data_IF_870016087794
#
_entry.id   IF_870016087794
#
_cell.length_a   1.000
_cell.length_b   1.000
_cell.length_c   1.000
_cell.angle_alpha   90.00
_cell.angle_beta   90.00
_cell.angle_gamma   90.00
#
_symmetry.space_group_name_H-M   'P 1'
#
loop_
_entity.id
_entity.type
_entity.pdbx_description
1 polymer ?
#
# COMPACT_ATOMS: atom_id res chain seq x y z
N UNK A 1 3.94 19.54 -20.90
CA UNK A 1 2.53 19.79 -19.48
C UNK A 1 3.60 19.98 -18.75
N UNK A 2 3.69 21.16 -17.46
CA UNK A 2 4.01 21.34 -16.31
C UNK A 2 3.40 20.92 -15.21
N UNK A 3 4.00 19.80 -14.71
CA UNK A 3 3.30 18.61 -13.92
C UNK A 3 3.69 19.12 -12.36
N UNK A 4 2.67 19.13 -11.03
CA UNK A 4 3.12 19.55 -9.69
C UNK A 4 2.46 17.86 -9.16
N UNK A 5 3.52 17.22 -8.74
CA UNK A 5 3.33 15.66 -7.60
C UNK A 5 3.49 16.21 -6.13
N UNK A 6 2.27 16.21 -5.18
CA UNK A 6 2.50 16.15 -4.24
C UNK A 6 2.68 15.16 -3.28
N UNK A 7 4.11 15.07 -2.67
CA UNK A 7 4.18 13.53 -2.26
C UNK A 7 4.89 12.90 -2.68
N UNK A 8 6.44 12.18 -1.87
CA UNK A 8 7.53 11.52 -2.46
C UNK A 8 7.27 10.20 -1.93
N UNK A 9 5.91 9.58 -2.07
CA UNK A 9 5.54 8.53 -1.76
C UNK A 9 5.57 7.16 -2.79
N UNK A 10 5.51 5.80 -2.76
CA UNK A 10 5.47 5.20 -3.75
C UNK A 10 4.69 5.98 -5.18
N UNK A 11 3.57 5.75 -5.19
CA UNK A 11 2.55 6.52 -6.05
C UNK A 11 2.89 8.03 -6.82
N UNK A 12 3.91 8.78 -5.82
CA UNK A 12 4.34 10.32 -6.33
C UNK A 12 5.50 9.51 -6.99
N UNK A 13 6.46 9.00 -6.64
CA UNK A 13 7.51 8.79 -7.36
C UNK A 13 7.69 7.76 -8.83
N UNK A 14 6.70 7.08 -8.11
CA UNK A 14 6.18 5.81 -9.75
C UNK A 14 5.74 6.82 -10.76
N UNK A 15 4.44 7.90 -11.03
CA UNK A 15 4.06 8.64 -11.63
C UNK A 15 5.35 9.67 -12.27
N UNK A 16 5.97 10.28 -11.15
CA UNK A 16 7.08 11.01 -11.89
C UNK A 16 8.00 10.56 -12.45
N UNK A 17 8.39 9.60 -12.29
CA UNK A 17 9.44 8.14 -13.46
C UNK A 17 8.69 8.28 -14.80
N UNK A 18 7.56 7.90 -14.46
CA UNK A 18 7.09 7.42 -15.79
C UNK A 18 6.62 8.86 -16.49
N UNK A 19 6.12 9.59 -16.24
CA UNK A 19 5.25 11.06 -16.78
C UNK A 19 7.10 11.84 -17.55
N UNK A 20 8.25 11.86 -16.63
CA UNK A 20 9.71 12.50 -16.81
C UNK A 20 9.78 11.41 -17.81
N UNK A 21 9.79 10.34 -18.46
CA UNK A 21 9.91 9.88 -19.55
C UNK A 21 9.58 10.05 -20.66
N UNK A 22 8.33 10.53 -20.76
CA UNK A 22 7.40 11.21 -21.95
C UNK A 22 7.94 12.28 -22.17
N UNK A 23 8.95 13.34 -21.42
CA UNK A 23 8.81 14.23 -21.88
C UNK A 23 8.47 15.43 -21.24
N UNK A 24 7.50 14.99 -20.25
CA UNK A 24 6.83 16.35 -19.32
C UNK A 24 7.80 16.60 -17.96
N UNK A 25 7.89 18.13 -17.94
CA UNK A 25 8.10 18.99 -17.01
C UNK A 25 7.69 18.67 -15.64
N UNK A 26 8.45 18.01 -14.76
CA UNK A 26 7.93 17.27 -13.34
C UNK A 26 8.74 18.15 -12.42
N UNK A 27 7.68 18.58 -11.31
CA UNK A 27 8.06 19.00 -10.10
C UNK A 27 7.39 17.86 -8.73
N UNK A 28 8.04 16.94 -8.23
CA UNK A 28 7.84 16.52 -6.77
C UNK A 28 7.92 17.43 -5.31
N UNK A 29 7.29 17.55 -4.71
CA UNK A 29 7.12 18.00 -3.51
C UNK A 29 6.58 17.29 -1.96
N UNK A 30 7.88 17.26 -1.37
CA UNK A 30 8.16 16.69 -0.41
C UNK A 30 7.87 17.55 1.02
N UNK A 31 7.44 17.09 1.83
CA UNK A 31 7.33 17.63 3.51
C UNK A 31 8.32 17.15 4.17
N UNK A 32 8.88 16.52 3.75
CA UNK A 32 10.29 16.20 5.16
C UNK A 32 10.82 15.79 4.18
N UNK A 33 12.09 16.29 5.32
CA UNK A 33 13.70 16.45 4.67
C UNK A 33 14.69 15.69 4.01
N UNK A 34 13.87 14.25 4.10
CA UNK A 34 13.88 13.19 3.09
C UNK A 34 13.41 11.93 2.41
N UNK A 35 13.28 11.54 1.79
CA UNK A 35 11.94 10.49 1.13
C UNK A 35 12.67 9.34 1.73
N UNK A 36 11.72 8.92 2.70
CA UNK A 36 11.40 8.36 3.66
C UNK A 36 10.03 7.86 3.78
N UNK A 37 9.88 6.25 4.26
CA UNK A 37 8.08 5.75 4.26
C UNK A 37 8.34 4.85 5.56
N UNK A 38 7.49 5.31 6.57
CA UNK A 38 7.59 5.11 8.02
C UNK A 38 6.84 3.16 7.73
N UNK A 39 7.32 2.36 7.13
CA UNK A 39 6.70 1.05 7.10
C UNK A 39 8.29 -0.04 7.21
N UNK A 40 7.62 -1.54 7.57
CA UNK A 40 8.55 -2.91 7.63
C UNK A 40 8.76 -3.01 6.12
N UNK A 41 7.61 -3.93 5.51
CA UNK A 41 7.97 -4.55 4.80
C UNK A 41 6.33 -4.22 3.05
N UNK A 42 6.83 -4.73 2.66
CA UNK A 42 5.91 -4.55 1.65
C UNK A 42 5.52 -5.63 0.41
N UNK A 43 4.28 -5.93 0.03
CA UNK A 43 4.09 -6.83 -1.38
C UNK A 43 3.53 -6.15 -2.96
N UNK A 44 4.80 -6.07 -3.86
CA UNK A 44 4.02 -5.94 -4.83
C UNK A 44 3.57 -7.35 -6.03
N UNK A 45 2.45 -7.27 -6.00
CA UNK A 45 1.81 -7.98 -6.66
C UNK A 45 2.27 -8.57 -8.24
N UNK A 46 1.80 -9.28 -9.10
CA UNK A 46 2.16 -9.72 -10.37
C UNK A 46 1.73 -8.88 -11.42
N UNK A 47 -0.07 -8.26 -11.46
CA UNK A 47 -0.63 -7.29 -11.64
C UNK A 47 0.05 -6.11 -11.83
N UNK A 48 1.02 -5.56 -10.87
CA UNK A 48 2.20 -4.37 -11.15
C UNK A 48 3.01 -5.11 -12.27
N UNK A 49 3.79 -5.53 -12.35
CA UNK A 49 5.49 -6.41 -12.75
C UNK A 49 4.76 -6.48 -14.68
N UNK A 50 3.53 -7.23 -14.54
CA UNK A 50 2.65 -7.35 -15.89
C UNK A 50 2.20 -5.90 -16.77
N UNK A 51 1.44 -4.82 -16.00
CA UNK A 51 1.53 -3.54 -16.41
C UNK A 51 2.67 -3.18 -17.03
N UNK A 52 3.84 -2.77 -16.07
CA UNK A 52 5.11 -2.37 -16.79
C UNK A 52 5.92 -3.12 -17.71
N UNK A 53 5.65 -4.55 -17.80
CA UNK A 53 6.00 -5.46 -19.02
C UNK A 53 7.10 -4.71 -19.04
N UNK A 54 7.97 -4.51 -19.79
CA UNK A 54 9.57 -4.27 -20.13
C UNK A 54 10.32 -3.41 -19.98
N UNK A 55 9.52 -2.44 -19.29
CA UNK A 55 10.26 -0.97 -18.83
C UNK A 55 11.29 -1.42 -17.48
N UNK A 56 12.29 -0.81 -17.16
CA UNK A 56 13.27 -1.19 -16.64
C UNK A 56 13.17 -0.92 -14.96
N UNK A 57 11.72 -0.41 -14.52
CA UNK A 57 11.62 -0.19 -13.21
C UNK A 57 11.12 -1.35 -13.07
N UNK A 58 10.40 -2.42 -13.95
CA UNK A 58 10.26 -4.13 -13.98
C UNK A 58 11.01 -4.76 -13.38
N UNK A 59 12.12 -4.21 -13.94
CA UNK A 59 13.74 -5.34 -14.06
C UNK A 59 14.09 -4.71 -12.29
N UNK A 60 14.24 -3.65 -12.53
CA UNK A 60 14.84 -3.03 -10.89
C UNK A 60 14.14 -4.09 -9.91
N UNK A 61 12.65 -3.87 -9.68
CA UNK A 61 11.58 -4.80 -8.55
C UNK A 61 12.21 -6.01 -8.95
N UNK A 62 12.22 -7.02 -9.31
CA UNK A 62 12.33 -8.20 -9.71
C UNK A 62 13.78 -8.49 -9.52
N UNK A 63 14.99 -7.83 -9.45
CA UNK A 63 16.19 -7.79 -9.23
C UNK A 63 16.23 -7.73 -7.05
N UNK A 64 15.49 -6.48 -6.78
CA UNK A 64 14.86 -6.25 -5.97
C UNK A 64 14.60 -7.07 -4.45
N UNK A 65 13.42 -7.41 -4.87
CA UNK A 65 12.37 -8.17 -4.51
C UNK A 65 12.57 -9.83 -4.26
N UNK A 66 12.34 -10.47 -3.38
CA UNK A 66 12.36 -11.77 -2.85
C UNK A 66 11.07 -12.13 -3.54
N UNK A 67 11.37 -13.18 -3.63
CA UNK A 67 10.06 -14.12 -4.96
C UNK A 67 8.85 -14.88 -3.94
N UNK A 68 7.81 -14.79 -3.97
CA UNK A 68 7.03 -15.51 -3.30
C UNK A 68 6.45 -16.60 -4.03
N UNK A 69 6.29 -17.87 -3.44
CA UNK A 69 5.27 -18.65 -4.13
C UNK A 69 3.88 -19.43 -3.29
N UNK A 70 3.93 -18.88 -2.80
CA UNK A 70 2.31 -19.45 -1.58
C UNK A 70 2.29 -18.60 -0.94
N UNK A 71 1.10 -17.80 -0.47
CA UNK A 71 0.51 -17.64 0.86
C UNK A 71 -0.29 -18.15 1.39
N UNK A 72 0.07 -18.87 2.89
CA UNK A 72 -0.56 -19.70 3.92
C UNK A 72 -1.56 -18.76 4.92
N UNK A 73 -2.44 -19.30 5.60
CA UNK A 73 -3.63 -18.57 6.60
C UNK A 73 -3.22 -20.30 7.33
N UNK A 74 -3.13 -19.96 8.34
CA UNK A 74 -3.23 -20.99 9.97
C UNK A 74 -3.66 -20.63 11.13
N UNK A 75 -4.57 -21.31 11.78
CA UNK A 75 -4.77 -20.84 13.06
C UNK A 75 -3.67 -20.55 14.34
N UNK A 76 -3.93 -20.14 15.52
CA UNK A 76 -2.86 -19.52 16.80
C UNK A 76 -2.22 -21.05 17.26
N UNK A 77 -2.39 -22.19 16.34
CA UNK A 77 -1.87 -23.64 17.15
C UNK A 77 -1.30 -24.07 15.71
N UNK A 78 -1.35 -23.28 14.75
CA UNK A 78 0.06 -23.32 13.70
C UNK A 78 -1.06 -24.73 12.78
N UNK A 79 -2.39 -25.04 13.03
CA UNK A 79 -3.12 -25.67 11.82
C UNK A 79 -3.21 -25.40 10.17
N UNK A 80 -2.85 -25.53 9.38
CA UNK A 80 -3.12 -25.01 8.59
C UNK A 80 -4.78 -25.36 8.09
N UNK A 81 -5.30 -23.66 7.75
CA UNK A 81 -6.79 -23.11 7.12
C UNK A 81 -6.61 -23.32 5.92
N UNK A 82 -5.60 -23.02 5.07
CA UNK A 82 -5.76 -22.71 3.85
C UNK A 82 -4.53 -22.05 2.89
N UNK A 83 -4.14 -22.28 1.75
CA UNK A 83 -3.09 -22.10 1.36
C UNK A 83 -3.65 -21.90 -0.32
N UNK A 84 -2.78 -21.03 -0.48
CA UNK A 84 -2.82 -19.99 -1.96
C UNK A 84 -1.48 -19.99 -2.29
N UNK A 85 -1.33 -20.85 -3.49
CA UNK A 85 -0.43 -20.95 -4.52
C UNK A 85 -0.12 -19.81 -5.06
N UNK A 86 0.90 -19.56 -5.85
CA UNK A 86 1.18 -18.45 -6.59
C UNK A 86 1.09 -19.08 -8.20
N UNK A 87 0.63 -18.61 -9.45
CA UNK A 87 1.22 -19.73 -10.54
C UNK A 87 2.85 -19.51 -10.88
N UNK A 88 3.30 -20.56 -11.67
CA UNK A 88 4.70 -20.45 -11.96
C UNK A 88 5.38 -18.98 -12.37
N UNK A 89 4.01 -18.74 -13.32
CA UNK A 89 4.31 -17.47 -14.18
C UNK A 89 3.80 -16.18 -13.98
N UNK A 90 4.10 -16.32 -12.73
CA UNK A 90 3.65 -14.62 -12.28
C UNK A 90 4.35 -14.13 -11.03
N UNK A 91 4.85 -13.26 -10.89
CA UNK A 91 5.73 -12.52 -9.83
C UNK A 91 5.15 -11.95 -8.76
N UNK A 92 5.19 -12.76 -7.33
CA UNK A 92 4.79 -11.89 -6.90
C UNK A 92 5.73 -11.36 -5.54
N UNK A 93 6.28 -10.22 -5.56
CA UNK A 93 7.55 -9.80 -4.85
C UNK A 93 7.16 -9.30 -2.95
N UNK A 94 8.34 -9.29 -2.38
CA UNK A 94 8.05 -8.96 -1.15
C UNK A 94 9.50 -8.31 -0.99
N UNK A 95 9.68 -6.70 -0.13
CA UNK A 95 10.49 -6.31 0.27
C UNK A 95 10.76 -5.25 1.15
N UNK A 96 11.89 -4.86 2.12
CA UNK A 96 11.50 -3.92 2.96
C UNK A 96 10.65 -2.78 1.88
N UNK A 97 9.75 -2.12 2.90
CA UNK A 97 9.15 -0.62 2.03
C UNK A 97 9.94 0.58 1.63
N UNK A 98 11.38 0.76 2.60
CA UNK A 98 12.18 2.07 2.24
C UNK A 98 13.20 1.18 1.22
N UNK A 99 13.64 0.18 0.86
CA UNK A 99 13.77 -0.02 -0.75
C UNK A 99 13.06 -0.48 -1.74
N UNK A 100 11.80 -0.43 -1.77
CA UNK A 100 11.16 0.09 -2.67
C UNK A 100 10.94 1.54 -3.29
N UNK A 101 11.21 2.33 -2.19
CA UNK A 101 11.14 3.65 -2.42
C UNK A 101 12.24 3.99 -2.98
N UNK A 102 13.36 4.07 -2.31
CA UNK A 102 15.08 4.00 -2.64
C UNK A 102 14.93 4.06 -4.41
N UNK A 103 14.83 2.37 -4.54
CA UNK A 103 14.60 1.90 -5.78
C UNK A 103 13.76 2.63 -6.61
N UNK A 104 12.37 3.26 -6.97
CA UNK A 104 11.84 3.75 -7.53
C UNK A 104 12.29 5.44 -7.46
N UNK A 105 12.57 5.82 -6.39
CA UNK A 105 13.26 7.21 -6.61
C UNK A 105 14.66 7.57 -7.67
N UNK A 106 15.41 6.09 -7.38
CA UNK A 106 16.56 6.25 -8.67
C UNK A 106 15.96 6.66 -10.04
N UNK A 107 14.66 6.24 -10.26
CA UNK A 107 13.94 6.81 -11.72
C UNK A 107 13.42 7.91 -12.01
N UNK A 108 13.51 8.86 -11.45
CA UNK A 108 13.55 9.91 -10.56
C UNK A 108 14.74 11.56 -10.85
N UNK A 109 14.80 12.19 -11.50
CA UNK A 109 15.80 13.34 -11.77
C UNK A 109 15.89 13.77 -10.11
N UNK A 110 16.99 14.14 -9.48
CA UNK A 110 17.26 14.81 -8.57
C UNK A 110 16.65 16.22 -8.20
N UNK A 111 16.39 16.74 -9.21
CA UNK A 111 16.18 18.47 -9.54
C UNK A 111 15.08 18.41 -9.72
N UNK A 112 14.22 17.32 -10.38
CA UNK A 112 13.04 17.22 -9.96
C UNK A 112 11.78 17.18 -8.57
N UNK A 113 12.89 16.96 -7.60
CA UNK A 113 12.30 16.61 -6.40
C UNK A 113 12.91 17.54 -5.15
N UNK A 114 11.93 18.37 -4.76
CA UNK A 114 11.92 19.62 -3.43
C UNK A 114 11.31 19.04 -2.67
N UNK A 115 12.63 18.76 -1.24
CA UNK A 115 12.29 17.91 -0.23
C UNK A 115 11.71 19.92 1.12
N UNK A 116 11.29 18.97 1.96
CA UNK A 116 11.23 20.09 2.86
C UNK A 116 10.08 21.33 2.24
N UNK A 117 8.99 20.54 1.44
CA UNK A 117 8.06 21.56 0.49
C UNK A 117 6.55 21.39 1.14
N UNK A 118 6.07 21.61 1.81
CA UNK A 118 4.84 21.48 2.64
C UNK A 118 3.82 22.39 1.64
N UNK A 119 2.58 21.63 0.88
CA UNK A 119 1.68 22.81 0.47
C UNK A 119 0.73 22.69 1.54
N UNK A 120 0.24 23.68 1.38
CA UNK A 120 -0.44 24.26 2.42
C UNK A 120 -1.59 24.82 1.65
N UNK A 121 -1.60 25.13 0.42
CA UNK A 121 -2.99 25.49 -0.66
C UNK A 121 -3.01 25.06 -1.74
N UNK A 122 -3.83 25.19 -2.50
CA UNK A 122 -4.25 24.83 -3.35
C UNK A 122 -5.29 25.87 -4.72
N UNK A 123 -5.11 26.07 -5.48
CA UNK A 123 -6.19 27.04 -6.64
C UNK A 123 -6.00 26.76 -7.50
N UNK A 124 -7.13 26.41 -7.92
CA UNK A 124 -7.78 26.01 -9.09
C UNK A 124 -8.46 26.52 -10.17
N UNK A 125 -7.61 27.06 -11.31
CA UNK A 125 -8.46 28.19 -12.18
C UNK A 125 -8.57 27.23 -13.40
N UNK A 126 -9.11 28.19 -14.88
CA UNK A 126 -9.50 27.22 -15.97
C UNK A 126 -8.35 27.15 -16.64
N UNK A 127 -7.08 27.86 -16.52
CA UNK A 127 -5.76 27.94 -17.08
C UNK A 127 -4.52 27.04 -16.29
N UNK A 128 -5.07 26.86 -15.30
CA UNK A 128 -3.94 26.13 -14.41
C UNK A 128 -4.08 25.96 -13.11
N UNK A 129 -3.44 25.49 -11.96
CA UNK A 129 -3.35 25.23 -10.89
C UNK A 129 -2.23 25.97 -10.22
N UNK A 130 -2.05 26.91 -8.84
CA UNK A 130 -1.60 27.23 -8.14
C UNK A 130 -0.91 26.52 -6.98
N UNK A 131 0.02 25.98 -6.41
CA UNK A 131 0.28 25.59 -5.22
C UNK A 131 1.17 26.25 -3.85
N UNK A 132 0.56 26.74 -3.42
CA UNK A 132 1.08 27.44 -2.32
C UNK A 132 1.83 26.44 -0.85
N UNK A 133 3.14 26.94 -0.82
CA UNK A 133 4.12 26.02 0.29
C UNK A 133 4.01 27.08 1.80
N UNK A 134 4.16 26.47 2.77
CA UNK A 134 5.06 26.48 3.91
C UNK A 134 6.39 28.04 4.27
N UNK A 135 6.94 27.97 3.24
CA UNK A 135 8.25 28.64 2.81
C UNK A 135 7.49 30.16 2.13
N UNK A 136 5.92 30.51 1.98
CA UNK A 136 5.59 31.47 1.06
C UNK A 136 5.67 31.45 0.05
N UNK A 137 6.17 30.52 -0.81
CA UNK A 137 6.70 30.29 -2.22
C UNK A 137 5.12 29.90 -2.45
N UNK A 138 4.86 30.39 -4.10
CA UNK A 138 3.88 29.64 -4.81
C UNK A 138 4.53 29.70 -6.27
N UNK A 139 3.82 28.16 -6.94
CA UNK A 139 4.20 27.32 -8.03
C UNK A 139 3.52 27.43 -8.63
N UNK A 140 3.27 27.40 -10.10
CA UNK A 140 1.95 27.20 -11.08
C UNK A 140 2.50 26.17 -12.12
N UNK A 141 1.17 25.07 -12.14
CA UNK A 141 1.27 24.12 -13.09
C UNK A 141 0.08 23.88 -13.95
N UNK A 142 0.19 23.55 -15.25
CA UNK A 142 -1.38 22.70 -16.05
C UNK A 142 -1.53 22.20 -15.17
N UNK A 143 -1.42 20.88 -14.36
CA UNK A 143 -2.09 19.54 -14.23
C UNK A 143 -1.08 19.64 -12.95
N UNK A 144 -2.09 18.88 -11.27
CA UNK A 144 -1.48 19.05 -10.04
C UNK A 144 -2.17 17.01 -9.56
N UNK A 145 -0.90 16.99 -9.07
CA UNK A 145 -1.20 14.80 -8.99
C UNK A 145 -0.96 15.22 -7.56
N UNK A 146 -2.29 14.98 -6.49
CA UNK A 146 -2.23 14.74 -5.03
C UNK A 146 -1.75 13.26 -5.15
N UNK A 147 -0.63 12.74 -4.24
CA UNK A 147 -0.23 11.33 -3.77
C UNK A 147 0.63 11.63 -2.37
N UNK A 148 -0.25 12.48 -1.68
CA UNK A 148 0.22 12.98 -0.44
C UNK A 148 -0.48 11.86 0.99
N UNK A 149 -0.99 10.80 0.35
CA UNK A 149 -1.28 10.28 1.41
C UNK A 149 -2.74 9.87 1.69
N UNK A 150 -2.61 9.05 2.70
CA UNK A 150 -4.10 8.69 3.81
C UNK A 150 -4.52 10.22 4.02
N UNK A 151 -3.92 11.24 4.72
CA UNK A 151 -4.61 12.18 5.15
C UNK A 151 -3.96 13.43 3.88
N UNK A 152 -4.53 13.16 2.81
CA UNK A 152 -3.96 14.59 1.88
C UNK A 152 -4.67 15.72 1.89
N UNK A 153 -3.80 16.85 1.90
CA UNK A 153 -4.25 18.05 2.18
C UNK A 153 -4.92 18.69 1.06
N UNK A 154 -4.16 18.28 -0.21
CA UNK A 154 -4.82 18.35 -1.81
C UNK A 154 -6.21 17.63 -1.69
N UNK A 155 -6.66 16.16 -1.32
CA UNK A 155 -8.09 16.07 -1.27
C UNK A 155 -9.40 16.84 -0.39
N UNK A 156 -8.37 17.09 0.74
CA UNK A 156 -9.42 17.98 1.33
C UNK A 156 -9.81 19.37 0.98
N UNK A 157 -8.50 19.83 0.12
CA UNK A 157 -8.60 21.00 0.02
C UNK A 157 -9.72 20.75 -1.32
N UNK A 158 -10.10 19.82 -2.18
CA UNK A 158 -11.35 19.48 -3.19
C UNK A 158 -12.08 18.52 -3.33
N UNK A 159 -12.23 18.21 -2.34
CA UNK A 159 -13.08 17.11 -1.51
C UNK A 159 -13.32 17.36 0.16
N UNK A 160 -14.01 18.18 0.38
CA UNK A 160 -13.74 18.72 2.08
C UNK A 160 -14.53 17.52 2.54
N UNK A 161 -15.75 16.52 1.97
CA UNK A 161 -16.94 15.74 2.25
C UNK A 161 -15.94 14.37 2.66
N UNK A 162 -14.63 14.35 2.29
CA UNK A 162 -14.18 13.15 2.17
C UNK A 162 -13.63 12.57 3.63
N UNK A 163 -14.15 11.47 3.83
CA UNK A 163 -13.79 10.85 5.53
C UNK A 163 -12.84 9.66 5.71
N UNK A 164 -11.64 9.39 6.38
CA UNK A 164 -10.82 8.62 6.59
C UNK A 164 -11.30 7.71 7.30
N UNK A 165 -11.71 6.61 7.30
CA UNK A 165 -12.24 5.75 8.51
C UNK A 165 -11.23 4.59 9.30
N UNK A 166 -11.79 4.95 10.61
CA UNK A 166 -10.45 3.87 11.78
C UNK A 166 -11.29 2.34 11.35
N UNK A 167 -10.93 1.43 11.37
CA UNK A 167 -11.16 0.14 10.94
C UNK A 167 -11.41 -0.74 12.05
N UNK A 168 -10.90 -0.28 13.19
CA UNK A 168 -11.71 -0.98 14.41
C UNK A 168 -10.51 -1.52 14.82
N UNK A 169 -8.92 -1.51 14.33
CA UNK A 169 -8.19 -2.70 14.99
C UNK A 169 -6.65 -1.59 14.80
N UNK A 170 -5.53 -1.99 15.44
CA UNK A 170 -4.41 -1.29 15.26
C UNK A 170 -3.37 -2.65 14.94
N UNK A 171 -2.11 -2.11 14.20
CA UNK A 171 -0.77 -3.36 13.70
C UNK A 171 -0.16 -2.58 14.80
N UNK A 172 0.83 -3.50 15.06
CA UNK A 172 2.18 -3.69 14.91
C UNK A 172 3.10 -4.31 13.94
N UNK A 173 4.37 -3.86 13.52
CA UNK A 173 4.94 -3.90 12.70
C UNK A 173 7.11 -3.97 13.02
N UNK A 174 7.27 -4.61 12.01
CA UNK A 174 8.96 -5.16 12.25
C UNK A 174 9.39 -5.28 11.04
N UNK A 175 10.84 -5.26 11.22
CA UNK A 175 11.45 -6.84 10.17
C UNK A 175 12.89 -7.32 11.23
N UNK A 176 13.17 -8.42 10.81
CA UNK A 176 13.99 -9.48 11.56
C UNK A 176 15.18 -9.94 10.99
N UNK A 177 16.03 -10.41 11.36
CA UNK A 177 16.87 -11.23 10.70
C UNK A 177 16.77 -12.40 10.78
N UNK A 178 18.37 -13.28 10.06
CA UNK A 178 18.01 -14.81 9.95
C UNK A 178 16.50 -15.70 10.52
N UNK A 179 16.13 -15.54 8.85
CA UNK A 179 14.40 -15.94 9.13
C UNK A 179 14.74 -16.59 7.95
N UNK A 180 16.26 -17.73 7.44
CA UNK A 180 16.58 -18.34 6.06
C UNK A 180 15.13 -19.18 5.22
N UNK A 181 14.77 -19.64 6.96
CA UNK A 181 13.68 -21.47 6.88
C UNK A 181 12.33 -21.06 6.33
N UNK A 182 12.15 -19.72 6.39
CA UNK A 182 11.02 -19.23 5.84
C UNK A 182 10.48 -19.70 4.38
N UNK A 183 11.78 -20.09 3.80
CA UNK A 183 11.79 -19.87 2.36
C UNK A 183 11.19 -18.89 1.51
N UNK A 184 9.80 -19.31 0.59
CA UNK A 184 9.70 -18.40 -0.50
C UNK A 184 7.71 -18.59 0.29
N UNK A 185 7.00 -18.75 1.26
CA UNK A 185 6.36 -18.48 1.70
C UNK A 185 5.80 -17.44 2.95
N UNK A 186 4.79 -16.97 2.43
CA UNK A 186 4.19 -15.66 3.27
C UNK A 186 3.10 -16.35 4.22
N UNK A 187 3.29 -16.65 5.96
CA UNK A 187 2.15 -16.80 6.51
C UNK A 187 1.14 -16.08 7.68
N UNK A 188 0.17 -16.20 7.28
CA UNK A 188 -0.27 -15.60 8.34
C UNK A 188 -1.51 -16.21 9.44
N UNK A 189 -1.25 -16.28 11.21
CA UNK A 189 -1.97 -16.91 12.00
C UNK A 189 -3.14 -15.95 12.33
N UNK A 190 -4.22 -16.50 12.12
CA UNK A 190 -5.15 -16.48 12.57
C UNK A 190 -5.87 -16.60 14.02
N UNK A 191 -5.75 -15.68 14.82
CA UNK A 191 -6.00 -16.20 16.45
C UNK A 191 -7.30 -15.40 17.13
N UNK A 192 -7.92 -16.14 18.36
CA UNK A 192 -8.98 -15.23 18.69
C UNK A 192 -8.82 -14.18 19.25
N UNK A 193 -7.78 -13.10 19.32
CA UNK A 193 -7.59 -11.96 20.52
C UNK A 193 -6.34 -11.16 19.14
N UNK A 194 -6.34 -11.90 17.49
CA UNK A 194 -5.58 -10.97 17.12
C UNK A 194 -5.06 -11.80 15.75
N UNK A 195 -3.84 -11.37 14.98
CA UNK A 195 -3.70 -12.14 14.05
C UNK A 195 -1.82 -11.61 13.93
N UNK A 196 -1.33 -12.55 13.47
CA UNK A 196 0.36 -12.70 13.02
C UNK A 196 0.77 -12.78 11.77
N UNK A 197 1.25 -12.10 10.96
CA UNK A 197 1.83 -12.65 9.78
C UNK A 197 3.33 -12.23 9.92
N UNK A 198 4.11 -13.50 9.21
CA UNK A 198 5.45 -13.33 8.40
C UNK A 198 6.05 -13.99 7.23
N UNK A 199 6.58 -12.72 6.69
CA UNK A 199 6.72 -12.59 5.43
C UNK A 199 8.17 -12.26 5.14
N UNK A 200 8.37 -13.41 4.21
CA UNK A 200 9.82 -13.48 3.87
C UNK A 200 10.08 -12.34 2.93
N UNK A 201 11.65 -11.77 3.22
CA UNK A 201 12.19 -10.81 2.55
C UNK A 201 13.43 -11.54 1.97
N UNK A 202 14.16 -10.67 0.79
CA UNK A 202 15.67 -11.30 0.44
C UNK A 202 16.65 -11.35 1.52
N UNK A 203 17.37 -11.79 1.75
CA UNK A 203 18.55 -12.04 2.27
C UNK A 203 18.47 -12.22 4.29
N UNK A 204 17.37 -13.54 4.28
CA UNK A 204 16.98 -14.16 5.08
C UNK A 204 16.34 -13.35 6.15
N UNK A 205 16.00 -11.70 6.10
CA UNK A 205 15.00 -11.36 7.05
C UNK A 205 13.55 -11.90 6.14
N UNK A 206 12.68 -11.20 7.78
CA UNK A 206 11.28 -11.35 7.46
C UNK A 206 10.54 -9.82 8.36
N UNK A 207 9.73 -9.64 7.00
CA UNK A 207 8.54 -8.66 7.68
C UNK A 207 7.59 -9.32 8.36
N UNK A 208 7.05 -8.35 9.33
CA UNK A 208 6.22 -9.12 10.24
C UNK A 208 5.25 -7.93 10.80
N UNK A 209 3.77 -8.49 10.41
CA UNK A 209 2.51 -7.86 11.23
C UNK A 209 1.59 -8.69 12.51
N UNK A 210 1.60 -7.76 13.33
CA UNK A 210 0.67 -7.60 14.79
C UNK A 210 -0.41 -7.17 14.41
N UNK A 211 -1.64 -7.73 14.81
CA UNK A 211 -3.27 -6.94 14.49
C UNK A 211 -4.04 -7.28 15.39
N UNK A 212 -4.68 -6.10 16.69
CA UNK A 212 -5.65 -6.46 17.35
C UNK A 212 -6.20 -5.33 17.29
N UNK A 213 -7.84 -5.87 17.54
CA UNK A 213 -8.77 -5.06 17.37
C UNK A 213 -8.58 -3.76 18.93
N UNK A 214 -8.73 -2.77 18.48
CA UNK A 214 -8.86 -1.95 19.54
C UNK A 214 -9.60 -0.54 19.05
N UNK A 215 -9.84 0.51 20.04
CA UNK A 215 -10.29 1.43 19.85
C UNK A 215 -9.53 2.44 19.31
N UNK A 216 -9.95 3.70 18.41
CA UNK A 216 -9.16 4.40 17.60
C UNK A 216 -8.28 5.41 18.87
N UNK A 217 -6.90 5.32 18.88
CA UNK A 217 -5.88 5.45 19.03
C UNK A 217 -5.68 5.63 20.67
N UNK A 218 -6.27 4.33 20.99
CA UNK A 218 -6.36 3.37 22.31
C UNK A 218 -5.00 3.47 23.11
N UNK A 219 -5.49 4.53 24.31
CA UNK A 219 -3.65 4.25 25.24
C UNK A 219 -3.37 3.31 25.75
N UNK A 220 -3.92 1.83 25.85
CA UNK A 220 -3.80 0.80 26.34
C UNK A 220 -2.28 0.67 25.40
N UNK A 221 -2.14 1.29 24.10
CA UNK A 221 -1.20 0.37 22.81
C UNK A 221 -0.03 1.12 22.64
N UNK A 222 -0.34 2.46 23.47
CA UNK A 222 0.97 3.67 23.49
C UNK A 222 1.88 2.90 24.11
N UNK A 223 2.18 2.05 24.89
CA UNK A 223 2.77 1.60 25.40
C UNK A 223 3.89 0.15 25.55
N UNK A 224 3.06 -0.58 24.49
CA UNK A 224 3.00 -1.95 23.89
C UNK A 224 4.80 -1.75 22.90
N UNK A 225 5.25 -2.59 23.97
CA UNK A 225 6.63 -2.96 23.21
C UNK A 225 6.95 -4.44 23.23
N UNK A 226 7.97 -4.51 22.44
CA UNK A 226 8.21 -6.39 22.25
C UNK A 226 7.94 -7.11 23.61
N UNK A 227 8.58 -7.11 25.05
CA UNK A 227 7.88 -7.65 25.95
C UNK A 227 6.10 -7.82 25.94
N UNK A 228 5.51 -7.44 26.11
CA UNK A 228 4.16 -6.81 25.62
C UNK A 228 3.32 -7.81 24.64
N UNK A 229 4.02 -7.50 23.50
CA UNK A 229 4.04 -8.52 21.90
C UNK A 229 4.32 -9.95 22.68
N UNK A 230 5.24 -10.30 22.95
CA UNK A 230 6.08 -11.65 23.34
C UNK A 230 4.61 -12.24 24.61
N UNK A 231 4.42 -11.52 25.24
CA UNK A 231 3.54 -11.91 26.29
C UNK A 231 2.21 -12.20 25.60
N UNK A 232 2.00 -11.52 24.68
CA UNK A 232 0.44 -11.72 24.24
C UNK A 232 0.22 -12.27 23.02
N UNK A 233 0.94 -12.67 22.49
CA UNK A 233 1.50 -13.81 21.37
C UNK A 233 2.15 -14.96 22.11
N UNK A 234 2.53 -15.14 23.10
CA UNK A 234 2.98 -16.53 23.69
C UNK A 234 2.33 -17.65 23.52
N UNK A 235 1.21 -17.61 22.83
CA UNK A 235 0.51 -19.10 22.55
C UNK A 235 0.66 -19.67 21.04
N UNK A 236 1.16 -18.41 20.17
CA UNK A 236 1.14 -18.28 18.66
C UNK A 236 2.35 -19.57 19.06
N UNK A 237 2.58 -20.11 17.14
CA UNK A 237 3.16 -21.02 17.09
C UNK A 237 4.80 -20.50 17.49
N UNK A 238 6.03 -21.32 17.05
CA UNK A 238 7.84 -21.01 17.51
C UNK A 238 7.88 -20.02 16.38
N UNK A 239 7.56 -19.87 15.38
CA UNK A 239 8.16 -19.03 13.88
C UNK A 239 7.60 -17.30 14.33
N UNK A 240 6.25 -17.54 15.40
CA UNK A 240 6.06 -16.31 15.81
C UNK A 240 6.85 -15.80 17.09
N UNK A 241 7.20 -16.45 18.05
CA UNK A 241 7.65 -16.42 18.99
C UNK A 241 9.08 -15.82 18.78
N UNK A 242 10.21 -16.67 18.06
CA UNK A 242 10.90 -16.45 17.15
C UNK A 242 11.24 -15.29 16.38
N UNK A 243 10.26 -14.82 15.63
CA UNK A 243 10.26 -13.69 15.39
C UNK A 243 10.15 -12.25 16.34
N UNK A 244 9.61 -12.28 17.38
CA UNK A 244 9.27 -11.37 18.29
C UNK A 244 10.13 -11.58 19.04
N UNK A 245 11.29 -12.73 19.54
CA UNK A 245 12.74 -12.76 20.19
C UNK A 245 13.78 -12.22 19.60
N UNK A 246 13.75 -12.13 17.99
CA UNK A 246 14.71 -11.79 16.98
C UNK A 246 14.45 -10.14 16.90
N UNK A 247 12.99 -9.68 17.10
CA UNK A 247 12.79 -8.30 16.71
C UNK A 247 13.96 -7.44 18.05
N UNK A 248 14.46 -6.20 17.31
CA UNK A 248 15.01 -5.29 18.11
C UNK A 248 14.04 -4.19 18.74
N UNK A 249 14.20 -4.03 20.61
CA UNK A 249 13.03 -3.21 20.82
C UNK A 249 12.71 -1.70 20.00
N UNK A 250 13.02 -1.18 20.00
CA UNK A 250 13.23 -0.04 19.37
C UNK A 250 12.77 0.48 18.02
N UNK A 251 12.47 -0.75 17.37
CA UNK A 251 12.36 -1.03 16.32
C UNK A 251 10.94 -1.45 15.85
N UNK A 252 9.81 -1.40 16.64
CA UNK A 252 8.57 -2.04 16.68
C UNK A 252 7.48 -0.40 16.04
N UNK A 253 7.11 -0.60 14.79
CA UNK A 253 6.26 0.38 14.45
C UNK A 253 4.75 0.08 14.55
N UNK A 254 4.15 1.41 15.38
CA UNK A 254 2.51 0.74 15.73
C UNK A 254 1.91 2.05 15.04
N UNK A 255 0.49 1.21 14.24
CA UNK A 255 -0.30 2.27 13.59
C UNK A 255 -1.70 1.72 13.72
N UNK A 256 -2.75 2.84 13.91
CA UNK A 256 -4.08 2.06 13.64
C UNK A 256 -4.37 2.33 12.10
N UNK A 257 -5.34 1.23 11.70
CA UNK A 257 -5.71 0.73 10.57
C UNK A 257 -6.95 2.07 9.68
N UNK A 258 -6.79 2.79 8.81
CA UNK A 258 -7.52 3.61 8.21
C UNK A 258 -7.87 3.05 6.74
N UNK A 259 -8.54 3.31 6.34
CA UNK A 259 -9.34 3.51 4.95
C UNK A 259 -9.63 4.65 4.26
N UNK A 260 -10.21 4.63 3.10
CA UNK A 260 -10.68 6.13 2.70
C UNK A 260 -12.68 5.67 2.09
N UNK A 261 -13.41 6.35 2.44
CA UNK A 261 -14.36 6.16 1.59
C UNK A 261 -14.38 6.58 0.71
N UNK A 262 -15.27 5.58 -0.43
CA UNK A 262 -14.95 5.76 -1.95
C UNK A 262 -15.09 7.08 -2.01
N UNK A 263 -14.19 7.68 -3.46
CA UNK A 263 -14.84 8.77 -3.88
C UNK A 263 -15.39 8.34 -5.08
N UNK A 264 -16.53 9.42 -5.79
CA UNK A 264 -17.07 9.36 -6.51
C UNK A 264 -16.36 9.92 -8.00
N UNK A 265 -15.27 10.79 -7.59
CA UNK A 265 -14.36 11.13 -8.66
C UNK A 265 -12.82 11.04 -7.88
N UNK A 266 -11.88 10.87 -8.48
CA UNK A 266 -10.52 11.59 -8.34
C UNK A 266 -9.48 12.97 -9.00
N UNK A 267 -11.17 13.17 -9.78
CA UNK A 267 -10.43 14.89 -10.50
C UNK A 267 -10.92 15.33 -10.37
N UNK A 268 -10.19 16.66 -10.11
CA UNK A 268 -11.47 18.41 -10.26
C UNK A 268 -10.93 18.95 -10.92
N UNK A 269 -11.72 19.47 -11.49
CA UNK A 269 -11.43 20.76 -12.70
C UNK A 269 -10.77 20.34 -14.00
N UNK A 270 -10.32 19.39 -13.85
CA UNK A 270 -9.68 18.69 -15.14
C UNK A 270 -8.35 19.10 -14.81
N UNK A 271 -7.96 19.83 -13.75
CA UNK A 271 -6.47 20.28 -13.34
C UNK A 271 -6.15 19.48 -12.07
N UNK A 272 -6.40 18.85 -11.47
CA UNK A 272 -6.53 18.21 -10.10
C UNK A 272 -6.67 16.56 -10.27
N UNK A 273 -6.01 15.72 -10.05
CA UNK A 273 -5.69 14.40 -10.29
C UNK A 273 -5.53 13.68 -8.15
N UNK A 274 -6.17 12.94 -7.98
CA UNK A 274 -5.86 11.83 -6.87
C UNK A 274 -5.20 10.86 -7.28
N UNK A 275 -4.35 10.00 -7.11
CA UNK A 275 -3.27 9.41 -6.26
C UNK A 275 -3.32 8.11 -5.73
N UNK A 276 -3.26 7.34 -5.71
CA UNK A 276 -2.85 5.86 -4.37
C UNK A 276 -3.45 6.12 -3.57
N UNK A 277 -3.02 6.62 -1.78
CA UNK A 277 -3.85 6.74 -1.10
C UNK A 277 -4.57 8.10 -0.77
N UNK A 278 -4.21 8.89 -1.61
CA UNK A 278 -5.18 10.07 -1.19
C UNK A 278 -6.15 10.01 -2.44
N UNK A 279 -6.58 9.16 -3.02
CA UNK A 279 -7.54 9.53 -4.16
C UNK A 279 -8.36 7.41 -3.47
N UNK A 280 -7.45 6.52 -2.94
CA UNK A 280 -8.25 5.53 -2.54
C UNK A 280 -7.91 4.37 -1.22
N UNK A 281 -7.01 5.14 -0.39
CA UNK A 281 -6.39 4.36 0.74
C UNK A 281 -7.40 3.16 1.01
N UNK A 282 -6.95 2.36 1.33
CA UNK A 282 -7.14 0.83 1.77
C UNK A 282 -6.46 -0.21 2.66
N UNK A 283 -7.44 -0.66 3.86
CA UNK A 283 -6.95 -1.70 4.64
C UNK A 283 -5.80 -2.76 3.77
N UNK A 284 -4.92 -3.08 4.65
CA UNK A 284 -3.60 -3.95 4.67
C UNK A 284 -4.15 -5.45 4.12
N UNK A 285 -4.81 -5.53 4.13
CA UNK A 285 -5.60 -6.89 4.49
C UNK A 285 -5.93 -8.21 2.60
N UNK A 286 -5.34 -7.03 1.97
CA UNK A 286 -5.16 -7.82 1.13
C UNK A 286 -3.54 -7.52 -0.51
N UNK A 287 -2.90 -6.92 0.90
CA UNK A 287 -1.79 -6.62 0.00
C UNK A 287 -1.55 -5.26 -0.96
N UNK A 288 -2.66 -4.40 -1.03
CA UNK A 288 -2.63 -4.30 -2.55
C UNK A 288 -2.31 -2.55 -2.97
N UNK A 289 -2.34 -1.88 -1.37
CA UNK A 289 -1.86 -0.32 -1.50
C UNK A 289 -1.28 0.18 -2.47
N UNK A 290 0.51 -0.18 -2.28
CA UNK A 290 1.16 0.24 -3.22
C UNK A 290 1.00 -0.47 -4.11
N UNK A 291 0.67 -1.63 -4.81
CA UNK A 291 0.23 -2.28 -6.20
C UNK A 291 -0.78 -1.46 -7.06
N UNK A 292 -1.88 -0.82 -6.19
CA UNK A 292 -2.66 -0.45 -6.78
C UNK A 292 -2.27 1.56 -7.29
N UNK A 293 -1.79 1.67 -6.29
CA UNK A 293 -0.89 3.35 -6.17
C UNK A 293 0.19 3.39 -7.86
N UNK A 294 0.83 2.38 -7.89
CA UNK A 294 1.68 1.60 -9.07
C UNK A 294 0.90 1.80 -10.63
N UNK A 295 -0.32 1.15 -10.32
CA UNK A 295 -1.08 0.85 -11.58
C UNK A 295 -1.95 2.12 -11.44
N UNK A 296 -2.07 2.80 -10.66
CA UNK A 296 -2.39 4.61 -10.99
C UNK A 296 -1.41 5.11 -11.94
N UNK A 297 -0.35 5.13 -11.70
CA UNK A 297 0.77 5.78 -12.06
C UNK A 297 0.64 4.93 -14.13
N UNK A 298 1.08 3.99 -13.84
CA UNK A 298 1.10 3.38 -15.47
C UNK A 298 -0.03 3.70 -16.41
N UNK A 299 -1.46 3.65 -15.49
CA UNK A 299 -2.20 3.94 -16.50
C UNK A 299 -2.38 5.66 -16.78
N UNK A 300 -2.21 6.15 -15.74
CA UNK A 300 -1.96 7.86 -15.96
C UNK A 300 -1.20 7.43 -17.39
N UNK A 301 0.10 7.17 -17.13
CA UNK A 301 1.72 7.23 -18.00
C UNK A 301 0.79 6.89 -19.45
N UNK A 302 0.09 5.61 -19.42
CA UNK A 302 0.02 5.20 -20.88
C UNK A 302 -1.50 6.15 -21.06
N UNK A 303 -2.61 6.83 -20.63
CA UNK A 303 -3.30 7.29 -20.87
C UNK A 303 -2.72 8.60 -21.61
N UNK A 304 -1.81 9.06 -21.12
CA UNK A 304 -1.45 10.76 -21.69
C UNK A 304 -0.50 10.35 -22.76
N UNK A 305 0.19 9.10 -23.56
CA UNK A 305 0.51 8.76 -24.54
C UNK A 305 -0.22 8.70 -25.54
N UNK A 306 -1.83 8.30 -25.45
CA UNK A 306 -2.73 8.31 -26.45
C UNK A 306 -3.70 9.89 -26.58
N UNK A 307 -3.97 9.95 -25.82
CA UNK A 307 -4.65 11.15 -25.33
C UNK A 307 -4.82 12.66 -24.64
N UNK A 308 -5.31 13.59 -24.63
CA UNK A 308 -4.96 14.89 -24.38
C UNK A 308 -5.14 14.91 -22.90
N UNK A 309 -5.31 16.10 -21.91
CA UNK A 309 -5.56 15.82 -20.90
C UNK A 309 -6.97 15.69 -20.26
N UNK A 310 -7.66 16.46 -20.81
CA UNK A 310 -9.00 16.27 -20.65
C UNK A 310 -9.70 15.21 -20.80
N UNK A 311 -9.45 14.16 -21.93
CA UNK A 311 -9.84 12.83 -22.23
C UNK A 311 -8.76 11.58 -21.64
N UNK A 312 -7.93 12.08 -21.15
CA UNK A 312 -7.40 10.90 -20.55
C UNK A 312 -7.39 11.11 -18.89
N UNK A 313 -7.95 11.80 -18.45
CA UNK A 313 -8.19 12.44 -17.10
C UNK A 313 -9.95 11.54 -16.19
N UNK A 314 -10.50 11.79 -17.83
CA UNK A 314 -12.17 11.36 -17.93
C UNK A 314 -11.75 9.94 -17.77
N UNK A 315 -10.66 8.98 -18.58
CA UNK A 315 -10.81 7.63 -19.15
C UNK A 315 -10.28 7.04 -17.72
N UNK A 316 -9.40 7.87 -16.95
CA UNK A 316 -8.44 7.78 -15.84
C UNK A 316 -9.92 7.27 -14.61
N UNK A 317 -10.35 8.69 -14.02
CA UNK A 317 -12.01 8.35 -13.58
C UNK A 317 -12.84 7.01 -14.20
N UNK A 318 -13.04 6.73 -14.76
CA UNK A 318 -14.15 5.26 -15.66
C UNK A 318 -13.40 4.37 -15.20
N UNK A 319 -11.56 4.14 -15.06
CA UNK A 319 -10.64 3.01 -15.13
C UNK A 319 -10.76 2.50 -13.57
N UNK A 320 -10.37 3.37 -13.23
CA UNK A 320 -9.94 3.52 -11.30
C UNK A 320 -11.31 3.33 -10.34
N UNK A 321 -12.05 4.57 -10.58
CA UNK A 321 -13.07 4.56 -9.46
C UNK A 321 -13.73 3.70 -9.39
N UNK A 322 -14.33 2.89 -9.49
CA UNK A 322 -14.97 1.47 -9.95
C UNK A 322 -13.90 0.54 -8.98
N UNK A 323 -12.60 0.52 -9.94
CA UNK A 323 -12.02 -0.68 -9.46
C UNK A 323 -11.61 -0.38 -8.05
N UNK A 324 -10.71 0.57 -7.98
CA UNK A 324 -10.53 0.93 -6.21
C UNK A 324 -11.63 0.78 -5.08
N UNK A 325 -12.59 1.03 -5.76
CA UNK A 325 -13.78 0.80 -4.43
C UNK A 325 -13.95 -0.22 -4.20
N UNK A 326 -13.96 -1.45 -5.50
CA UNK A 326 -13.97 -2.52 -5.16
C UNK A 326 -13.18 -3.31 -4.22
N UNK A 327 -11.82 -2.61 -4.46
CA UNK A 327 -10.27 -3.45 -3.58
C UNK A 327 -11.07 -2.90 -2.50
N UNK A 328 -10.98 -1.57 -1.97
CA UNK A 328 -11.51 -0.79 -0.53
C UNK A 328 -12.31 -1.96 0.02
N UNK A 329 -13.84 -2.45 -0.39
CA UNK A 329 -14.84 -3.12 0.09
C UNK A 329 -14.61 -4.45 -0.09
N UNK A 330 -13.50 -5.28 -0.24
CA UNK A 330 -13.17 -6.71 -0.48
C UNK A 330 -12.15 -6.34 0.89
N UNK A 331 -11.32 -5.51 0.48
CA UNK A 331 -10.11 -5.68 1.88
C UNK A 331 -10.98 -5.73 3.20
N UNK A 332 -11.64 -4.17 3.12
CA UNK A 332 -12.85 -4.33 4.43
C UNK A 332 -13.00 -5.70 5.00
N UNK A 333 -13.85 -6.22 3.81
CA UNK A 333 -14.52 -7.81 4.06
C UNK A 333 -13.80 -8.66 4.70
N UNK A 334 -12.14 -8.55 4.19
CA UNK A 334 -11.44 -9.83 4.48
C UNK A 334 -11.19 -9.27 5.97
N UNK A 335 -10.76 -8.33 6.20
CA UNK A 335 -10.62 -8.16 7.68
C UNK A 335 -11.27 -8.06 8.53
N UNK A 336 -12.62 -7.95 8.32
CA UNK A 336 -14.02 -8.29 9.46
C UNK A 336 -13.95 -9.61 9.57
N UNK A 337 -13.60 -10.38 8.60
CA UNK A 337 -13.51 -11.80 9.07
C UNK A 337 -12.28 -12.27 9.80
N UNK A 338 -10.89 -11.95 9.35
CA UNK A 338 -10.01 -12.13 10.35
C UNK A 338 -10.06 -11.70 11.61
N UNK A 339 -10.47 -10.59 11.49
CA UNK A 339 -10.27 -9.86 13.14
C UNK A 339 -11.59 -10.35 14.09
N UNK A 340 -12.36 -10.82 13.60
CA UNK A 340 -13.60 -12.55 14.53
C UNK A 340 -12.65 -12.26 15.77
N UNK A 341 -13.32 -12.40 16.73
CA UNK A 341 -12.64 -12.56 18.16
C UNK A 341 -13.44 -13.26 19.04
N UNK A 342 -13.63 -14.14 20.07
CA UNK A 342 -14.14 -15.33 20.25
C UNK A 342 -14.32 -16.72 19.88
N UNK A 343 -14.64 -17.32 21.41
CA UNK A 343 -13.86 -18.88 21.31
C UNK A 343 -15.49 -19.31 19.92
N UNK A 344 -16.38 -19.28 19.56
CA UNK A 344 -17.54 -19.45 18.77
C UNK A 344 -17.24 -19.49 17.72
N UNK A 345 -16.86 -17.62 17.33
CA UNK A 345 -16.91 -16.88 15.85
C UNK A 345 -15.71 -17.66 14.91
N UNK A 346 -14.33 -17.83 16.38
CA UNK A 346 -13.26 -17.71 15.48
C UNK A 346 -13.35 -19.29 15.06
N UNK A 347 -13.84 -20.36 15.66
CA UNK A 347 -14.29 -21.79 15.33
C UNK A 347 -14.81 -22.06 14.36
N UNK A 348 -15.85 -21.10 14.17
CA UNK A 348 -16.83 -21.13 12.96
C UNK A 348 -15.59 -20.60 11.79
N UNK A 349 -15.10 -19.19 12.00
CA UNK A 349 -14.12 -19.01 11.03
C UNK A 349 -13.48 -19.89 10.48
N UNK A 350 -12.27 -20.46 11.30
CA UNK A 350 -11.18 -21.47 10.91
C UNK A 350 -11.82 -22.64 10.23
N UNK A 351 -13.62 -23.42 10.84
CA UNK A 351 -13.71 -24.06 10.22
C UNK A 351 -14.19 -24.36 8.29
N UNK A 352 -14.76 -22.82 8.39
CA UNK A 352 -15.33 -22.56 7.55
C UNK A 352 -14.12 -22.08 6.10
N UNK A 353 -12.82 -21.24 6.31
CA UNK A 353 -11.65 -21.32 5.70
C UNK A 353 -10.96 -23.29 5.14
N UNK A 354 -10.92 -23.80 6.34
CA UNK A 354 -10.43 -25.08 5.97
C UNK A 354 -11.16 -25.75 4.86
N UNK A 355 -12.60 -25.51 4.81
CA UNK A 355 -13.41 -26.27 3.96
C UNK A 355 -13.77 -25.49 2.59
N UNK A 356 -13.37 -24.41 2.59
CA UNK A 356 -13.02 -23.36 1.49
C UNK A 356 -12.13 -23.87 0.10
N UNK A 357 -12.63 -24.50 -1.04
CA UNK A 357 -11.62 -24.56 -1.81
C UNK A 357 -10.64 -23.38 -2.14
N UNK A 358 -9.04 -23.58 -2.65
CA UNK A 358 -8.12 -23.04 -2.62
C UNK A 358 -8.37 -21.92 -4.01
N UNK A 359 -9.20 -22.52 -4.78
CA UNK A 359 -9.59 -22.10 -5.81
C UNK A 359 -10.66 -20.89 -5.90
N UNK A 360 -11.43 -20.98 -4.75
CA UNK A 360 -12.41 -19.69 -4.32
C UNK A 360 -11.79 -18.77 -3.94
N UNK A 361 -10.57 -19.42 -3.18
CA UNK A 361 -9.99 -18.01 -2.66
C UNK A 361 -8.94 -17.23 -3.85
N UNK A 362 -8.31 -17.97 -4.60
CA UNK A 362 -7.47 -17.24 -5.62
C UNK A 362 -8.66 -16.22 -6.58
N UNK A 363 -9.55 -16.67 -6.77
CA UNK A 363 -10.64 -16.17 -7.89
C UNK A 363 -11.07 -14.55 -7.19
N UNK A 364 -10.78 -14.68 -5.69
CA UNK A 364 -11.18 -13.35 -5.13
C UNK A 364 -10.04 -12.05 -5.73
N UNK A 365 -8.54 -12.48 -5.92
CA UNK A 365 -7.62 -11.56 -6.76
C UNK A 365 -7.86 -11.40 -7.87
N UNK A 366 -8.32 -12.78 -8.74
CA UNK A 366 -8.44 -12.37 -10.14
C UNK A 366 -8.82 -11.41 -10.75
N UNK A 367 -9.71 -10.32 -10.05
CA UNK A 367 -10.29 -9.10 -10.69
C UNK A 367 -9.03 -8.07 -11.03
N UNK A 368 -8.34 -8.51 -9.98
CA UNK A 368 -6.98 -7.05 -10.03
C UNK A 368 -5.99 -7.63 -11.55
N UNK A 369 -6.47 -8.31 -12.22
CA UNK A 369 -5.73 -8.58 -13.54
C UNK A 369 -6.33 -8.63 -14.63
N UNK A 370 -7.83 -8.45 -14.03
CA UNK A 370 -8.38 -7.64 -15.47
C UNK A 370 -8.45 -6.04 -15.82
N UNK A 371 -8.24 -5.45 -15.24
CA UNK A 371 -7.50 -4.48 -16.04
C UNK A 371 -6.50 -4.04 -16.92
N UNK A 372 -6.87 -4.01 -18.20
CA UNK A 372 -6.71 -4.15 -19.64
C UNK A 372 -4.94 -2.96 -19.67
N UNK A 373 -4.15 -3.68 -20.31
CA UNK A 373 -3.16 -2.75 -20.61
C UNK A 373 -4.05 -2.20 -21.89
N UNK A 374 -3.68 -0.39 -21.47
CA UNK A 374 -4.04 0.27 -22.14
C UNK A 374 -3.31 -0.01 -23.83
#
# INVERSE_FOLDING_TARGET
MKIGIVGAGIGGLTVAALLQEQGHEIQVFEKKARIEDIGAGIGIGDNVIKKLGDHDLAKGLKNAGHILESMQISDDQGRLLTEVPFAKETTNLTMVRQSLIDLIATYVKTENIRLNEEVIGIHVSETGVALDFVSGATSHFDLVIGADGLHSNIRQAIFPDSKVNYQGYTCFRGVVEDMTHLGQVATEYWGRKGRFGIVPLLNGQAYWFATMNAKEKDAKYLHYNKPYLQAYFNHFPEDVRSVLDKQPETEVLHHDIYDLKPLKTFTYKNRVLLLGDAAHATTPNMGQGAGQAMEDAILLSGLFEKYDMVEALKKYNQLRVKHTAKVIKRSRKIGKIAQKEGKLSTALRNRFMSVLPNQLIANQTKFLNKSKRL
#
